data_IF_951567145260
#
_entry.id   IF_951567145260
#
_cell.length_a   1.000
_cell.length_b   1.000
_cell.length_c   1.000
_cell.angle_alpha   90.00
_cell.angle_beta   90.00
_cell.angle_gamma   90.00
#
_symmetry.space_group_name_H-M   'P 1'
#
loop_
_entity.id
_entity.type
_entity.pdbx_description
1 polymer ?
#
# COMPACT_ATOMS: atom_id res chain seq x y z
N UNK A 1 -26.47 34.16 51.67
CA UNK A 1 -26.72 35.83 50.75
C UNK A 1 -26.09 35.92 49.07
N UNK A 2 -27.22 35.66 48.75
CA UNK A 2 -28.43 36.61 48.07
C UNK A 2 -28.33 35.66 46.58
N UNK A 3 -29.23 35.15 45.94
CA UNK A 3 -30.33 35.38 45.29
C UNK A 3 -30.36 36.59 43.86
N UNK A 4 -30.73 35.54 42.83
CA UNK A 4 -31.95 35.91 41.93
C UNK A 4 -31.39 36.97 41.15
N UNK A 5 -31.42 36.65 39.56
CA UNK A 5 -32.61 36.69 38.72
C UNK A 5 -32.82 36.42 37.77
N UNK A 6 -33.70 35.93 37.13
CA UNK A 6 -33.99 35.42 35.95
C UNK A 6 -34.83 36.46 35.13
N UNK A 7 -35.13 36.26 33.69
CA UNK A 7 -35.71 36.96 33.01
C UNK A 7 -36.15 35.96 31.70
N UNK A 8 -37.64 35.44 31.59
CA UNK A 8 -38.33 35.07 30.32
C UNK A 8 -38.49 36.09 29.47
N UNK A 9 -38.34 36.13 28.39
CA UNK A 9 -39.61 36.95 27.24
C UNK A 9 -39.10 35.75 26.02
N UNK A 10 -40.30 35.13 25.05
CA UNK A 10 -41.37 35.16 24.66
C UNK A 10 -41.36 35.33 23.50
N UNK A 11 -41.92 34.69 22.30
CA UNK A 11 -42.22 34.02 21.00
C UNK A 11 -42.87 35.42 20.16
N UNK A 12 -42.55 35.54 18.92
CA UNK A 12 -43.07 35.90 18.03
C UNK A 12 -43.12 34.95 16.49
N UNK A 13 -44.09 34.10 16.52
CA UNK A 13 -44.73 33.45 15.30
C UNK A 13 -45.03 34.32 14.28
N UNK A 14 -44.30 34.10 12.96
CA UNK A 14 -45.68 35.13 11.76
C UNK A 14 -45.35 33.66 10.79
N UNK A 15 -46.25 33.46 10.76
CA UNK A 15 -46.85 32.57 9.48
C UNK A 15 -47.21 33.46 8.09
N UNK A 16 -47.25 33.06 6.96
CA UNK A 16 -47.42 33.59 5.62
C UNK A 16 -47.34 32.42 4.62
N UNK A 17 -48.63 31.93 4.08
CA UNK A 17 -48.61 30.83 3.33
C UNK A 17 -48.88 32.10 2.08
N UNK A 18 -48.83 30.49 0.90
CA UNK A 18 -49.37 31.10 -0.26
C UNK A 18 -49.16 31.60 -1.89
N UNK A 19 -48.33 30.92 -2.76
CA UNK A 19 -49.49 30.21 -3.90
C UNK A 19 -49.20 29.33 -4.65
N UNK A 20 -50.05 28.26 -4.77
CA UNK A 20 -49.54 27.36 -6.19
C UNK A 20 -49.52 27.85 -7.52
N UNK A 21 -48.37 27.24 -8.45
CA UNK A 21 -47.93 27.65 -9.35
C UNK A 21 -47.90 26.16 -10.29
N UNK A 22 -48.86 25.11 -10.45
CA UNK A 22 -48.82 23.83 -11.63
C UNK A 22 -48.61 24.19 -12.76
N UNK A 23 -47.55 23.60 -13.70
CA UNK A 23 -48.03 23.60 -14.95
C UNK A 23 -47.00 22.12 -15.30
N UNK A 24 -47.67 21.66 -15.57
CA UNK A 24 -47.89 20.16 -16.06
C UNK A 24 -47.20 20.12 -17.66
N UNK A 25 -45.81 19.49 -17.86
CA UNK A 25 -46.17 18.73 -19.24
C UNK A 25 -44.43 18.13 -18.86
N UNK A 26 -44.69 16.62 -19.51
CA UNK A 26 -43.86 15.98 -19.27
C UNK A 26 -43.35 15.75 -20.55
N UNK A 27 -42.32 15.05 -19.95
CA UNK A 27 -41.33 13.91 -21.31
C UNK A 27 -40.62 13.07 -20.10
N UNK A 28 -40.28 11.67 -20.42
CA UNK A 28 -39.90 11.19 -19.69
C UNK A 28 -38.32 10.89 -20.72
N UNK A 29 -37.60 11.73 -19.88
CA UNK A 29 -35.98 11.02 -20.06
C UNK A 29 -35.53 11.03 -18.92
N UNK A 30 -34.68 9.55 -19.11
CA UNK A 30 -33.93 8.89 -17.99
C UNK A 30 -33.02 9.47 -17.78
N UNK A 31 -32.84 10.75 -17.31
CA UNK A 31 -31.82 11.53 -16.71
C UNK A 31 -31.07 11.14 -15.44
N UNK A 32 -30.33 10.30 -14.95
CA UNK A 32 -29.16 9.49 -13.78
C UNK A 32 -28.16 11.30 -14.25
N UNK A 33 -28.82 12.07 -14.32
CA UNK A 33 -27.56 13.72 -14.02
C UNK A 33 -27.00 13.90 -12.70
N UNK A 34 -25.69 13.23 -12.37
CA UNK A 34 -25.03 13.61 -12.02
C UNK A 34 -24.76 14.88 -12.03
N UNK A 35 -24.15 15.79 -11.20
CA UNK A 35 -23.32 17.49 -10.89
C UNK A 35 -22.54 17.42 -11.87
N UNK A 36 -21.74 16.28 -11.82
CA UNK A 36 -20.68 16.81 -12.83
C UNK A 36 -19.26 17.05 -11.83
N UNK A 37 -19.42 16.98 -10.46
CA UNK A 37 -19.05 16.96 -9.73
C UNK A 37 -18.85 15.87 -8.80
N UNK A 38 -17.56 14.76 -8.65
CA UNK A 38 -17.07 14.18 -8.04
C UNK A 38 -15.71 13.91 -7.22
N UNK A 39 -15.75 13.08 -6.22
CA UNK A 39 -14.95 13.07 -5.25
C UNK A 39 -14.17 11.95 -5.06
N UNK A 40 -12.73 12.00 -5.71
CA UNK A 40 -11.48 11.16 -5.29
C UNK A 40 -11.11 11.12 -4.36
N UNK A 41 -10.85 9.84 -3.46
CA UNK A 41 -10.55 9.38 -2.27
C UNK A 41 -9.40 8.66 -2.38
N UNK A 42 -8.20 9.18 -1.63
CA UNK A 42 -6.16 8.45 -1.32
C UNK A 42 -6.53 8.36 0.29
N UNK A 43 -5.31 7.93 0.30
CA UNK A 43 -4.67 7.77 1.83
C UNK A 43 -3.30 8.23 1.43
N UNK A 44 -2.75 8.91 0.62
CA UNK A 44 -1.12 9.26 0.58
C UNK A 44 -1.12 10.41 -0.22
N UNK A 45 -0.94 11.62 1.30
CA UNK A 45 -0.88 12.87 0.24
C UNK A 45 0.36 13.15 -0.30
N UNK A 46 1.41 12.27 -0.89
CA UNK A 46 2.97 12.74 -1.31
C UNK A 46 2.00 11.85 -2.46
N UNK A 47 1.14 11.59 -2.88
CA UNK A 47 0.87 11.03 -4.74
C UNK A 47 -0.33 12.19 -4.67
N UNK A 48 -1.10 12.58 -4.06
CA UNK A 48 -1.90 13.93 -4.45
C UNK A 48 -1.78 14.03 -5.56
N UNK A 49 -0.61 15.15 -5.69
CA UNK A 49 -0.08 15.77 -6.71
C UNK A 49 -0.37 15.27 -8.25
N UNK A 50 -0.12 13.78 -8.07
CA UNK A 50 0.20 13.34 -9.18
C UNK A 50 -1.00 13.00 -9.63
N UNK A 51 -2.20 12.38 -8.90
CA UNK A 51 -3.66 12.20 -8.87
C UNK A 51 -4.10 13.26 -9.54
N UNK A 52 -4.08 14.58 -9.07
CA UNK A 52 -4.36 15.57 -9.41
C UNK A 52 -3.73 15.93 -10.93
N UNK A 53 -2.79 15.66 -11.53
CA UNK A 53 -2.36 15.64 -12.84
C UNK A 53 -2.94 14.57 -13.71
N UNK A 54 -3.54 13.36 -13.26
CA UNK A 54 -4.11 12.27 -14.17
C UNK A 54 -5.86 12.81 -14.32
N UNK A 55 -6.60 13.14 -13.21
CA UNK A 55 -7.88 13.87 -13.10
C UNK A 55 -8.57 15.16 -14.03
N UNK A 56 -6.57 16.12 -14.11
CA UNK A 56 -6.70 17.10 -14.92
C UNK A 56 -6.61 16.71 -16.66
N UNK A 57 -5.60 15.40 -16.77
CA UNK A 57 -5.81 15.17 -17.89
C UNK A 57 -7.10 14.87 -18.52
N UNK A 58 -8.23 13.95 -17.52
CA UNK A 58 -9.26 13.41 -17.90
C UNK A 58 -10.14 14.74 -18.12
N UNK A 59 -10.30 15.69 -17.00
CA UNK A 59 -11.19 16.90 -17.53
C UNK A 59 -10.70 17.63 -18.49
N UNK A 60 -9.67 17.24 -19.37
CA UNK A 60 -9.60 18.44 -20.35
C UNK A 60 -10.16 18.20 -21.48
N UNK A 61 -10.43 16.61 -21.46
CA UNK A 61 -11.14 16.12 -22.43
C UNK A 61 -13.19 16.30 -21.69
N UNK A 62 -13.48 16.49 -20.74
CA UNK A 62 -14.27 16.04 -20.14
C UNK A 62 -14.80 17.29 -19.17
N UNK A 63 -14.82 18.81 -19.87
CA UNK A 63 -15.14 20.09 -19.37
C UNK A 63 -15.88 20.21 -18.82
N UNK A 64 -17.42 19.12 -18.59
CA UNK A 64 -18.50 18.98 -17.34
C UNK A 64 -17.94 18.22 -16.37
N UNK A 65 -17.03 18.09 -16.18
CA UNK A 65 -16.80 16.84 -15.05
C UNK A 65 -15.63 17.99 -14.20
N UNK A 66 -16.19 18.00 -13.45
CA UNK A 66 -14.98 17.69 -12.25
C UNK A 66 -14.83 17.16 -10.81
N UNK A 67 -13.15 16.74 -10.84
CA UNK A 67 -12.89 15.91 -10.05
C UNK A 67 -12.30 16.53 -8.78
N UNK A 68 -12.38 16.33 -8.03
CA UNK A 68 -11.72 17.06 -6.80
C UNK A 68 -10.91 15.70 -5.76
N UNK A 69 -9.34 15.53 -5.95
CA UNK A 69 -8.87 14.59 -5.22
C UNK A 69 -8.67 15.25 -3.24
N UNK A 70 -9.04 14.17 -2.76
CA UNK A 70 -9.00 14.50 -1.39
C UNK A 70 -8.10 13.37 -0.53
N UNK A 71 -7.20 13.70 0.32
CA UNK A 71 -6.19 13.15 0.65
C UNK A 71 -6.33 12.56 2.35
N UNK A 72 -6.38 11.40 2.88
CA UNK A 72 -6.72 11.23 4.36
C UNK A 72 -5.74 9.87 4.43
N UNK A 73 -5.06 10.30 6.14
CA UNK A 73 -4.04 9.00 6.40
C UNK A 73 -4.90 7.89 6.76
N UNK A 74 -3.90 6.66 6.21
CA UNK A 74 -4.20 5.65 6.24
C UNK A 74 -5.34 4.73 7.20
N UNK A 75 -5.28 5.09 8.26
CA UNK A 75 -6.04 4.55 9.44
C UNK A 75 -7.50 5.27 9.57
N UNK A 76 -7.22 6.47 9.25
CA UNK A 76 -8.55 7.64 9.07
C UNK A 76 -9.53 7.34 7.68
N UNK A 77 -8.11 7.35 6.75
CA UNK A 77 -8.90 6.39 5.23
C UNK A 77 -10.13 5.25 5.45
N UNK A 78 -9.64 3.94 6.17
CA UNK A 78 -10.23 2.97 5.99
C UNK A 78 -11.32 3.10 7.26
N UNK A 79 -11.08 4.39 8.09
CA UNK A 79 -12.31 3.89 8.95
C UNK A 79 -13.83 5.08 8.34
N UNK A 80 -13.26 6.27 7.80
CA UNK A 80 -14.30 6.78 6.66
C UNK A 80 -14.96 5.78 5.57
N UNK A 81 -13.88 5.18 5.18
CA UNK A 81 -14.38 4.46 3.77
C UNK A 81 -15.28 3.14 4.31
N UNK A 82 -15.71 2.76 5.39
CA UNK A 82 -15.81 1.70 6.25
C UNK A 82 -17.26 2.37 6.64
N UNK A 83 -17.50 3.55 6.97
CA UNK A 83 -18.43 4.34 7.47
C UNK A 83 -19.47 4.32 6.59
N UNK A 84 -18.60 5.00 5.31
CA UNK A 84 -19.45 5.66 4.09
C UNK A 84 -19.87 4.54 3.51
N UNK A 85 -19.17 3.49 3.50
CA UNK A 85 -19.84 1.82 2.81
C UNK A 85 -21.53 1.42 3.82
N UNK A 86 -21.10 1.74 5.02
CA UNK A 86 -22.19 1.49 5.98
C UNK A 86 -23.92 2.18 5.96
N UNK A 87 -23.18 3.81 5.07
CA UNK A 87 -24.16 4.45 4.78
C UNK A 87 -25.10 4.96 3.54
N UNK A 88 -24.59 4.38 2.97
CA UNK A 88 -24.42 4.16 1.55
C UNK A 88 -23.93 5.88 0.66
N UNK A 89 -22.72 6.64 1.39
CA UNK A 89 -21.87 7.85 0.60
C UNK A 89 -20.70 7.52 0.69
N UNK A 90 -21.06 6.80 -0.17
CA UNK A 90 -18.89 6.43 -0.35
C UNK A 90 -18.71 7.34 -1.44
N UNK A 91 -17.16 7.89 -1.34
CA UNK A 91 -16.88 8.58 -2.27
C UNK A 91 -17.03 7.97 -3.99
N UNK A 92 -16.89 9.29 -4.61
CA UNK A 92 -17.51 8.33 -6.28
C UNK A 92 -16.10 7.63 -6.90
N UNK A 93 -14.60 7.91 -6.48
CA UNK A 93 -13.55 7.45 -7.10
C UNK A 93 -13.02 7.33 -5.77
N UNK A 94 -12.01 5.99 -5.37
CA UNK A 94 -11.35 6.08 -4.11
C UNK A 94 -10.38 4.70 -4.64
N UNK A 95 -9.33 4.69 -3.82
CA UNK A 95 -8.25 3.37 -3.86
C UNK A 95 -8.66 2.67 -3.03
N UNK A 96 -8.47 1.17 -3.69
CA UNK A 96 -8.50 0.04 -2.93
C UNK A 96 -7.35 -0.67 -2.59
N UNK A 97 -7.14 -1.05 -1.61
CA UNK A 97 -6.00 -1.87 -1.25
C UNK A 97 -6.33 -3.28 -1.54
N UNK A 98 -5.26 -3.91 -1.69
CA UNK A 98 -5.61 -5.39 -2.07
C UNK A 98 -6.40 -6.46 -0.73
N UNK A 99 -5.51 -6.14 0.35
CA UNK A 99 -5.89 -6.81 1.26
C UNK A 99 -7.65 -6.45 1.91
N UNK A 100 -8.00 -5.19 1.16
CA UNK A 100 -9.44 -5.14 1.52
C UNK A 100 -10.28 -5.43 0.30
N UNK A 101 -9.55 -6.07 -0.87
CA UNK A 101 -10.62 -6.22 -2.11
C UNK A 101 -11.37 -7.08 -2.01
N UNK A 102 -11.40 -8.70 -1.44
CA UNK A 102 -12.44 -9.58 -1.60
C UNK A 102 -13.69 -8.51 -0.27
N UNK A 103 -13.52 -8.49 0.91
CA UNK A 103 -14.52 -7.83 1.91
C UNK A 103 -15.03 -6.71 1.08
N UNK A 104 -14.89 -5.86 0.50
CA UNK A 104 -15.73 -4.88 -0.36
C UNK A 104 -16.35 -5.18 -1.36
N UNK A 105 -15.73 -5.90 -2.53
CA UNK A 105 -16.52 -7.08 -3.59
C UNK A 105 -17.01 -7.82 -3.11
N UNK A 106 -16.92 -8.94 -2.35
CA UNK A 106 -17.77 -9.97 -2.00
C UNK A 106 -19.15 -9.37 -1.54
N UNK A 107 -19.10 -8.28 -0.57
CA UNK A 107 -20.24 -7.60 0.29
C UNK A 107 -21.07 -6.74 -0.85
N UNK A 108 -20.68 -6.72 -2.46
CA UNK A 108 -21.36 -6.18 -3.49
C UNK A 108 -21.08 -4.72 -3.18
N UNK A 109 -20.50 -4.37 -2.33
CA UNK A 109 -19.81 -2.52 -2.19
C UNK A 109 -19.13 -1.91 -3.89
N UNK A 110 -18.48 -2.63 -4.01
CA UNK A 110 -17.62 -2.52 -5.47
C UNK A 110 -18.41 -2.34 -6.77
N UNK A 111 -18.23 -1.59 -7.85
CA UNK A 111 -18.57 -1.87 -9.36
C UNK A 111 -17.81 -2.69 -10.06
N UNK A 112 -18.55 -3.76 -10.34
CA UNK A 112 -17.89 -4.69 -11.38
C UNK A 112 -17.59 -4.27 -12.87
N UNK A 113 -15.98 -3.90 -13.06
CA UNK A 113 -15.02 -3.49 -13.73
C UNK A 113 -14.14 -4.14 -15.29
N UNK A 114 -15.01 -5.47 -14.60
CA UNK A 114 -14.68 -6.35 -15.94
C UNK A 114 -14.21 -6.11 -17.61
N UNK A 115 -15.19 -5.70 -17.67
CA UNK A 115 -15.81 -4.53 -19.15
C UNK A 115 -15.01 -3.71 -19.31
N UNK A 116 -14.32 -3.03 -18.69
CA UNK A 116 -13.55 -1.78 -19.17
C UNK A 116 -11.68 -2.17 -18.89
N UNK A 117 -11.65 -3.32 -17.68
CA UNK A 117 -10.21 -3.87 -17.85
C UNK A 117 -9.45 -4.93 -18.87
N UNK A 118 -8.66 -4.30 -19.75
CA UNK A 118 -8.01 -5.13 -20.52
C UNK A 118 -6.66 -6.40 -20.00
N UNK A 119 -7.25 -7.20 -18.89
CA UNK A 119 -6.38 -8.33 -18.28
C UNK A 119 -4.94 -8.38 -19.10
N UNK A 120 -4.93 -7.99 -20.14
CA UNK A 120 -3.91 -8.86 -21.23
C UNK A 120 -2.68 -7.34 -20.79
N UNK A 121 -3.45 -6.62 -20.17
CA UNK A 121 -2.48 -5.25 -20.48
C UNK A 121 -1.64 -5.40 -19.08
N UNK A 122 -1.95 -5.28 -18.30
CA UNK A 122 -1.58 -5.68 -16.70
C UNK A 122 -0.93 -6.80 -16.48
N UNK A 123 0.04 -6.95 -15.05
CA UNK A 123 0.61 -7.92 -14.99
C UNK A 123 -0.52 -9.03 -13.85
N UNK A 124 -0.24 -9.86 -14.33
CA UNK A 124 -1.17 -11.17 -13.40
C UNK A 124 -1.08 -10.62 -11.79
N UNK A 125 -0.40 -10.43 -11.24
CA UNK A 125 -0.25 -9.84 -10.20
C UNK A 125 -1.23 -9.25 -9.55
N UNK A 126 -1.21 -7.64 -10.52
CA UNK A 126 -2.06 -6.40 -10.79
C UNK A 126 -3.56 -7.05 -10.78
N UNK A 127 -4.17 -7.63 -12.02
CA UNK A 127 -5.35 -8.45 -12.16
C UNK A 127 -5.72 -9.23 -10.58
N UNK A 128 -5.13 -10.14 -10.35
CA UNK A 128 -5.09 -10.99 -9.05
C UNK A 128 -5.46 -10.21 -7.74
N UNK A 129 -5.04 -9.19 -7.64
CA UNK A 129 -5.17 -8.09 -6.57
C UNK A 129 -6.47 -7.07 -6.58
N UNK A 130 -7.03 -7.31 -7.51
CA UNK A 130 -8.41 -6.50 -8.30
C UNK A 130 -9.08 -7.37 -8.38
N UNK A 131 -9.25 -8.91 -7.97
CA UNK A 131 -10.28 -9.66 -8.17
C UNK A 131 -11.21 -9.91 -6.82
N UNK A 132 -12.63 -10.16 -7.09
CA UNK A 132 -13.17 -10.83 -6.05
C UNK A 132 -12.76 -12.39 -5.79
N UNK A 133 -13.62 -12.59 -5.02
CA UNK A 133 -13.75 -13.93 -4.60
C UNK A 133 -14.72 -15.10 -5.86
N UNK A 134 -15.24 -14.61 -6.62
CA UNK A 134 -16.11 -14.82 -7.90
C UNK A 134 -15.27 -14.65 -9.30
N UNK A 135 -13.61 -14.31 -8.88
CA UNK A 135 -12.97 -13.68 -10.14
C UNK A 135 -13.20 -12.58 -10.91
N UNK A 136 -14.23 -12.16 -10.61
CA UNK A 136 -14.69 -10.78 -11.33
C UNK A 136 -13.30 -9.66 -10.48
N UNK A 137 -13.64 -8.55 -11.60
CA UNK A 137 -12.77 -7.50 -11.43
C UNK A 137 -13.01 -6.33 -11.20
N UNK A 138 -12.77 -5.70 -9.85
CA UNK A 138 -13.60 -4.51 -8.82
C UNK A 138 -12.36 -3.19 -8.88
N UNK A 139 -11.67 -3.40 -9.70
CA UNK A 139 -10.84 -2.41 -9.48
C UNK A 139 -9.96 -2.46 -10.67
N UNK A 140 -10.08 -1.36 -11.27
CA UNK A 140 -8.40 -0.71 -12.46
C UNK A 140 -6.93 -0.86 -11.59
N UNK A 141 -6.19 -1.59 -11.72
CA UNK A 141 -4.76 -1.73 -11.32
C UNK A 141 -4.65 -0.49 -11.36
N UNK A 142 -3.79 0.17 -10.56
CA UNK A 142 -3.12 1.71 -10.43
C UNK A 142 -1.48 1.31 -10.53
N UNK A 143 -0.98 0.69 -10.03
CA UNK A 143 0.48 0.54 -10.05
C UNK A 143 1.21 -1.47 -9.64
N UNK A 144 2.19 -1.49 -10.00
CA UNK A 144 2.94 -2.48 -9.64
C UNK A 144 3.75 -2.63 -8.21
N UNK A 145 3.64 -2.57 -7.22
CA UNK A 145 4.47 -1.87 -6.36
C UNK A 145 5.72 -3.39 -5.92
N UNK A 146 6.95 -2.86 -5.78
CA UNK A 146 7.99 -3.76 -5.15
C UNK A 146 8.33 -3.69 -4.06
N UNK A 147 9.06 -4.39 -2.96
CA UNK A 147 9.58 -4.06 -1.92
C UNK A 147 10.91 -3.84 -2.32
N UNK A 148 11.72 -2.82 -1.62
CA UNK A 148 13.30 -2.62 -1.87
C UNK A 148 14.16 -2.46 -0.76
N UNK A 149 15.35 -2.80 -1.55
CA UNK A 149 16.41 -2.22 -0.10
C UNK A 149 16.80 -0.90 0.03
N UNK A 150 16.46 -0.33 0.55
CA UNK A 150 17.39 1.22 0.55
C UNK A 150 18.73 1.02 1.22
N UNK A 151 19.40 1.59 0.88
CA UNK A 151 20.84 2.18 1.90
C UNK A 151 21.99 2.88 1.74
N UNK A 152 22.11 3.81 2.96
CA UNK A 152 23.12 4.95 2.49
C UNK A 152 24.11 4.97 2.44
N UNK A 153 24.83 5.47 0.79
CA UNK A 153 26.25 4.96 0.80
C UNK A 153 27.32 6.00 1.30
N UNK A 154 26.78 6.87 2.05
CA UNK A 154 27.56 7.78 2.70
C UNK A 154 28.35 6.78 4.18
N UNK A 155 27.05 6.00 4.83
CA UNK A 155 27.83 5.12 5.78
C UNK A 155 28.41 3.98 5.36
N UNK A 156 27.94 3.22 4.55
CA UNK A 156 28.47 2.17 3.69
C UNK A 156 30.18 2.84 3.48
N UNK A 157 30.31 3.63 2.59
CA UNK A 157 32.05 4.84 2.60
C UNK A 157 32.52 4.14 3.95
N UNK A 158 32.13 5.09 4.54
CA UNK A 158 32.71 5.00 6.50
C UNK A 158 32.65 3.65 6.97
N UNK A 159 32.18 3.05 6.40
CA UNK A 159 32.43 1.18 7.17
C UNK A 159 33.27 0.33 6.28
N UNK A 160 33.89 0.99 4.74
CA UNK A 160 34.27 0.43 3.96
C UNK A 160 33.88 -1.34 3.54
N UNK A 161 32.45 -0.58 3.38
CA UNK A 161 31.73 -2.10 3.05
C UNK A 161 30.84 -1.97 1.99
N UNK A 162 31.26 -2.56 0.67
CA UNK A 162 30.43 -2.62 -0.84
C UNK A 162 29.20 -2.48 -0.63
N UNK A 163 28.81 -1.89 -1.84
CA UNK A 163 27.25 -1.42 -1.94
C UNK A 163 26.34 -2.31 -2.18
N UNK A 164 25.30 -2.60 -2.07
CA UNK A 164 24.27 -4.07 -1.96
C UNK A 164 24.34 -4.17 -3.63
N UNK A 165 24.21 -5.16 -3.99
CA UNK A 165 24.32 -5.62 -5.45
C UNK A 165 23.41 -7.37 -5.63
N UNK A 166 22.90 -7.48 -6.83
CA UNK A 166 22.44 -8.40 -7.04
C UNK A 166 22.97 -9.87 -6.59
N UNK A 167 23.95 -9.96 -6.19
CA UNK A 167 24.55 -11.42 -5.42
C UNK A 167 24.96 -11.45 -4.18
N UNK A 168 23.83 -10.42 -3.60
CA UNK A 168 24.13 -10.39 -1.78
C UNK A 168 23.23 -11.47 -1.27
N UNK A 169 23.49 -12.23 -0.47
CA UNK A 169 22.73 -13.27 0.50
C UNK A 169 22.18 -12.93 2.14
N UNK A 170 21.17 -13.50 2.47
CA UNK A 170 21.28 -12.99 4.03
C UNK A 170 22.38 -12.63 5.09
N UNK A 171 23.67 -13.92 4.65
CA UNK A 171 24.88 -13.68 5.39
C UNK A 171 25.64 -11.95 4.71
N UNK A 172 25.22 -11.70 3.35
CA UNK A 172 25.73 -10.51 3.18
C UNK A 172 25.01 -9.43 4.04
N UNK A 173 24.06 -9.24 4.67
CA UNK A 173 23.13 -7.95 5.15
C UNK A 173 23.27 -8.31 6.58
N UNK A 174 23.75 -9.66 6.78
CA UNK A 174 23.93 -10.12 8.64
C UNK A 174 25.48 -8.96 8.56
N UNK A 175 26.33 -9.66 7.87
CA UNK A 175 27.96 -9.36 8.14
C UNK A 175 27.92 -7.75 7.76
N UNK A 176 27.29 -7.36 6.33
CA UNK A 176 27.50 -5.91 6.29
C UNK A 176 27.07 -4.83 7.75
N UNK A 177 25.90 -5.58 8.27
CA UNK A 177 25.03 -4.74 9.34
C UNK A 177 26.24 -4.65 10.66
N UNK A 178 26.70 -5.51 10.69
CA UNK A 178 28.26 -5.90 11.79
C UNK A 178 29.21 -4.81 11.96
N UNK A 179 30.02 -5.13 10.76
CA UNK A 179 30.39 -4.20 10.33
C UNK A 179 30.20 -2.78 9.93
N UNK A 180 29.19 -2.30 9.90
CA UNK A 180 28.90 -0.98 9.73
C UNK A 180 28.68 -0.58 11.18
N UNK A 181 28.18 -1.30 12.04
CA UNK A 181 28.39 -1.08 13.62
C UNK A 181 29.32 -0.92 14.51
N UNK A 182 30.49 -2.20 14.06
CA UNK A 182 31.36 -1.87 14.68
C UNK A 182 32.54 -0.59 14.08
N UNK A 183 32.37 0.01 13.00
CA UNK A 183 33.04 0.73 12.54
C UNK A 183 32.52 2.21 12.80
N UNK A 184 30.91 2.25 13.03
CA UNK A 184 30.52 3.70 12.64
C UNK A 184 29.61 4.11 13.80
N UNK A 185 29.39 2.49 14.50
CA UNK A 185 28.23 3.10 15.61
C UNK A 185 26.91 3.20 15.43
N UNK A 186 26.37 3.17 13.72
CA UNK A 186 25.29 3.15 13.14
C UNK A 186 24.59 1.81 12.73
N UNK A 187 23.74 2.02 13.43
CA UNK A 187 22.68 0.84 13.00
C UNK A 187 23.03 0.09 11.25
N UNK A 188 23.12 -0.84 11.59
CA UNK A 188 23.11 -1.58 10.00
C UNK A 188 21.85 -1.72 9.20
N UNK A 189 21.23 -3.35 9.16
CA UNK A 189 19.77 -3.03 8.62
C UNK A 189 18.98 -3.58 9.76
N UNK A 190 17.89 -2.56 9.31
CA UNK A 190 16.49 -1.76 10.44
C UNK A 190 15.68 -3.13 10.66
N UNK A 191 16.10 -4.00 10.97
CA UNK A 191 14.49 -5.21 10.62
C UNK A 191 13.40 -4.61 11.38
N UNK A 192 12.34 -3.83 11.26
CA UNK A 192 11.52 -3.55 11.90
C UNK A 192 10.15 -4.17 11.74
N UNK A 193 9.48 -4.80 12.93
CA UNK A 193 8.04 -5.04 12.65
C UNK A 193 7.30 -4.52 11.23
N UNK A 194 7.10 -5.55 10.08
CA UNK A 194 6.06 -5.65 9.47
C UNK A 194 5.70 -6.74 8.48
N UNK A 195 4.91 -7.01 7.75
CA UNK A 195 4.70 -7.89 6.67
C UNK A 195 5.12 -7.81 5.80
N UNK A 196 4.40 -7.31 5.18
CA UNK A 196 4.63 -6.78 3.76
C UNK A 196 6.25 -6.33 2.97
N UNK A 197 7.12 -5.14 4.26
CA UNK A 197 8.06 -4.36 3.72
C UNK A 197 9.32 -5.27 5.17
N UNK A 198 8.67 -6.37 5.22
CA UNK A 198 9.72 -7.10 6.17
C UNK A 198 9.44 -8.44 6.28
N UNK A 199 9.29 -9.13 7.60
CA UNK A 199 9.68 -10.74 7.05
C UNK A 199 8.47 -11.77 6.56
N UNK A 200 7.86 -11.45 6.03
CA UNK A 200 7.62 -12.09 4.52
C UNK A 200 8.15 -12.42 3.40
N UNK A 201 8.64 -10.85 2.69
CA UNK A 201 9.88 -11.42 1.81
C UNK A 201 10.87 -12.79 1.80
N UNK A 202 11.60 -12.54 3.28
CA UNK A 202 12.54 -13.80 3.95
C UNK A 202 11.74 -14.94 3.94
N UNK A 203 10.17 -15.10 4.44
CA UNK A 203 9.56 -16.36 3.85
C UNK A 203 9.16 -17.28 2.80
N UNK A 204 8.69 -16.24 1.66
CA UNK A 204 8.70 -16.46 0.70
C UNK A 204 10.11 -16.96 -0.35
N UNK A 205 11.26 -15.81 0.14
CA UNK A 205 12.78 -15.90 0.05
C UNK A 205 13.38 -17.53 0.50
N UNK A 206 12.72 -17.83 1.57
CA UNK A 206 13.00 -19.41 2.14
C UNK A 206 12.44 -20.54 1.72
N UNK A 207 11.07 -20.08 0.67
CA UNK A 207 10.51 -21.00 -0.26
C UNK A 207 8.94 -21.71 0.78
N UNK A 208 9.25 -20.76 1.51
CA UNK A 208 8.01 -21.17 2.57
C UNK A 208 6.62 -20.14 2.05
N UNK A 209 5.43 -20.51 2.65
CA UNK A 209 4.27 -19.35 2.52
C UNK A 209 3.42 -19.22 3.65
N UNK A 210 2.78 -18.04 3.52
CA UNK A 210 1.57 -17.89 4.75
C UNK A 210 0.56 -18.52 4.96
N UNK A 211 0.28 -18.37 3.57
CA UNK A 211 -1.35 -18.89 3.07
C UNK A 211 -1.18 -20.18 1.87
N UNK A 212 -1.56 -21.32 2.35
CA UNK A 212 -1.30 -22.23 0.76
C UNK A 212 -1.60 -21.78 -0.39
N UNK A 213 -1.65 -21.88 -1.81
CA UNK A 213 -2.14 -21.50 -3.04
C UNK A 213 -3.36 -21.18 -2.72
N UNK A 214 -4.23 -21.81 -2.60
CA UNK A 214 -5.80 -21.43 -2.89
C UNK A 214 -6.39 -20.66 -1.22
N UNK A 215 -5.41 -19.84 -0.26
CA UNK A 215 -6.29 -19.16 0.74
C UNK A 215 -6.77 -19.95 2.14
N UNK A 216 -7.09 -21.23 1.84
CA UNK A 216 -7.35 -22.16 2.95
C UNK A 216 -6.77 -22.36 4.05
N UNK A 217 -6.13 -22.45 4.01
CA UNK A 217 -4.87 -22.77 5.15
C UNK A 217 -3.40 -22.13 5.59
N UNK A 218 -3.55 -22.22 6.42
CA UNK A 218 -2.29 -21.04 7.18
C UNK A 218 -1.06 -22.21 7.09
N UNK A 219 0.44 -21.36 7.12
CA UNK A 219 1.36 -22.29 6.87
C UNK A 219 2.63 -21.66 7.73
N UNK A 220 2.09 -20.88 8.68
CA UNK A 220 3.08 -20.04 9.45
C UNK A 220 4.03 -21.05 10.42
N UNK A 221 4.01 -22.68 10.89
CA UNK A 221 4.28 -23.65 11.23
C UNK A 221 5.17 -24.61 10.51
N UNK A 222 4.67 -24.46 9.30
CA UNK A 222 5.49 -25.20 8.39
C UNK A 222 7.41 -24.64 8.02
N UNK A 223 7.92 -25.18 8.14
CA UNK A 223 9.58 -25.37 8.55
C UNK A 223 10.26 -24.25 7.42
N UNK A 224 9.83 -24.08 6.28
CA UNK A 224 10.43 -23.18 5.63
C UNK A 224 9.41 -21.89 6.18
N UNK A 225 8.76 -21.82 6.39
CA UNK A 225 7.88 -20.37 7.05
C UNK A 225 8.23 -19.99 8.53
N UNK A 226 8.31 -20.74 9.43
CA UNK A 226 9.02 -20.83 10.53
C UNK A 226 10.30 -20.27 10.71
N UNK A 227 11.20 -20.80 10.06
CA UNK A 227 13.03 -20.70 9.92
C UNK A 227 13.26 -19.32 9.41
N UNK A 228 12.17 -18.46 8.81
CA UNK A 228 12.71 -17.95 8.00
C UNK A 228 11.90 -16.29 9.23
N UNK A 229 11.10 -16.65 9.75
CA UNK A 229 10.21 -16.01 10.44
C UNK A 229 11.36 -15.36 11.59
N UNK A 230 12.35 -17.01 12.03
CA UNK A 230 13.15 -16.63 13.36
C UNK A 230 14.42 -15.57 13.14
N UNK A 231 14.66 -16.20 11.65
CA UNK A 231 15.88 -15.46 10.78
C UNK A 231 15.95 -14.21 11.18
N UNK A 232 14.61 -13.58 10.51
CA UNK A 232 14.24 -12.30 10.37
C UNK A 232 13.84 -11.67 12.09
N UNK A 233 13.10 -11.93 12.81
CA UNK A 233 13.16 -12.08 14.12
C UNK A 233 14.64 -11.98 14.48
N UNK A 234 15.59 -12.82 14.85
CA UNK A 234 17.10 -12.87 15.37
C UNK A 234 17.90 -11.45 14.70
N UNK A 235 17.61 -10.93 13.54
CA UNK A 235 17.80 -9.47 13.05
C UNK A 235 17.94 -8.34 14.17
N UNK A 236 16.44 -8.62 14.91
CA UNK A 236 16.11 -7.42 16.10
C UNK A 236 17.00 -7.71 17.22
N UNK A 237 17.65 -8.50 17.21
CA UNK A 237 18.28 -8.81 18.76
C UNK A 237 19.54 -8.81 18.62
N UNK A 238 20.30 -8.13 17.88
CA UNK A 238 21.15 -7.65 17.56
C UNK A 238 21.24 -6.37 17.99
N UNK A 239 22.82 -5.85 18.46
CA UNK A 239 22.94 -4.58 18.92
C UNK A 239 22.99 -3.24 17.28
N UNK A 240 23.62 -4.30 16.64
CA UNK A 240 23.44 -3.46 15.18
C UNK A 240 22.12 -3.14 14.65
N UNK A 241 21.06 -3.61 15.23
CA UNK A 241 19.41 -3.38 14.89
C UNK A 241 19.04 -2.47 15.97
N UNK A 242 17.89 -1.53 15.83
CA UNK A 242 17.19 -0.78 16.90
C UNK A 242 16.01 -1.67 17.26
N UNK A 243 15.72 -1.39 18.66
CA UNK A 243 14.72 -2.27 19.39
C UNK A 243 13.32 -1.58 19.01
N UNK A 244 12.63 -2.73 19.47
CA UNK A 244 11.38 -2.58 18.68
C UNK A 244 10.70 -0.65 19.47
N UNK A 245 11.34 -0.55 21.00
CA UNK A 245 10.65 0.50 21.59
C UNK A 245 11.52 1.83 20.14
N UNK A 246 12.75 1.38 20.67
CA UNK A 246 13.13 3.06 19.01
C UNK A 246 12.35 2.55 17.88
N UNK A 247 11.86 1.72 17.70
CA UNK A 247 11.22 2.08 16.08
C UNK A 247 9.79 2.44 16.69
N UNK A 248 9.24 2.25 17.54
CA UNK A 248 7.89 3.04 18.05
C UNK A 248 8.14 4.44 18.58
N UNK A 249 9.26 5.33 18.48
CA UNK A 249 9.52 6.38 18.68
C UNK A 249 10.49 7.08 17.94
N UNK A 250 11.12 6.07 16.91
CA UNK A 250 11.33 7.17 15.17
C UNK A 250 11.12 5.73 14.28
N UNK A 251 10.50 6.06 13.81
CA UNK A 251 10.36 5.10 12.36
C UNK A 251 11.80 5.11 11.74
N UNK A 252 11.81 3.75 11.39
CA UNK A 252 13.14 3.12 10.54
C UNK A 252 13.52 3.98 9.12
N UNK A 253 12.55 4.23 8.51
CA UNK A 253 12.58 5.85 7.42
C UNK A 253 13.41 7.23 8.44
N UNK A 254 12.84 7.56 9.56
CA UNK A 254 13.28 8.75 10.07
C UNK A 254 15.07 8.69 10.38
N UNK A 255 14.91 7.78 11.07
CA UNK A 255 16.50 7.17 11.40
C UNK A 255 17.09 7.05 10.91
N UNK A 256 16.89 6.35 8.94
CA UNK A 256 17.97 6.11 7.78
C UNK A 256 18.13 7.49 7.67
N UNK A 257 16.91 8.44 7.07
CA UNK A 257 17.01 9.87 6.60
C UNK A 257 18.15 11.07 7.91
N UNK A 258 17.90 10.72 8.74
CA UNK A 258 19.03 11.27 9.52
C UNK A 258 20.26 10.38 9.63
N UNK A 259 20.45 9.82 9.37
CA UNK A 259 21.84 9.26 9.28
C UNK A 259 22.41 8.45 10.34
N UNK A 260 21.15 7.69 11.03
CA UNK A 260 21.25 6.19 12.05
C UNK A 260 21.76 5.13 11.59
N UNK A 261 20.57 4.91 10.60
CA UNK A 261 20.31 3.76 9.94
C UNK A 261 21.29 3.45 9.01
N UNK A 262 21.55 2.05 8.24
CA UNK A 262 22.37 1.99 7.15
C UNK A 262 21.42 1.81 5.86
N UNK A 263 20.46 0.87 5.89
CA UNK A 263 19.61 -0.21 5.59
C UNK A 263 18.23 -0.34 6.07
N UNK A 264 17.37 -0.44 5.62
CA UNK A 264 15.75 -1.28 5.36
C UNK A 264 15.01 -1.39 4.67
N UNK A 265 14.34 -2.17 4.27
CA UNK A 265 13.26 -2.06 3.54
C UNK A 265 12.39 -1.32 3.48
N UNK A 266 12.00 -0.89 2.20
CA UNK A 266 10.75 -0.05 2.10
C UNK A 266 9.84 -0.49 0.83
N UNK A 267 8.64 0.64 0.34
CA UNK A 267 8.24 0.08 -0.62
C UNK A 267 8.32 1.17 -1.91
N UNK A 268 8.49 0.73 -3.47
CA UNK A 268 8.64 1.47 -4.37
C UNK A 268 7.64 2.68 -4.29
N UNK A 269 6.65 2.65 -4.12
CA UNK A 269 5.88 3.79 -3.99
C UNK A 269 6.09 4.79 -2.71
N UNK A 270 7.19 4.75 -1.58
CA UNK A 270 7.65 5.61 -0.79
C UNK A 270 9.07 6.39 -1.80
N UNK A 271 9.29 5.95 -3.01
CA UNK A 271 10.63 6.44 -3.07
C UNK A 271 10.63 8.43 -3.24
N UNK A 272 9.96 8.78 -3.94
CA UNK A 272 9.66 9.84 -5.00
C UNK A 272 9.29 10.73 -3.90
N UNK A 273 8.51 10.18 -2.90
CA UNK A 273 8.11 10.97 -1.66
C UNK A 273 9.53 10.99 -0.21
N UNK A 274 10.55 10.21 -0.69
CA UNK A 274 11.77 9.95 0.36
C UNK A 274 12.79 11.25 -0.50
N UNK A 275 12.89 11.00 -1.92
CA UNK A 275 13.02 12.30 -3.01
C UNK A 275 13.33 13.48 -2.87
N UNK A 276 11.79 13.87 -2.77
CA UNK A 276 11.25 15.29 -2.24
C UNK A 276 10.85 15.78 -1.13
N UNK A 277 11.27 14.79 0.19
CA UNK A 277 11.33 15.20 1.75
C UNK A 277 12.37 15.29 1.81
N UNK A 278 13.61 14.57 1.84
CA UNK A 278 15.07 14.99 2.25
C UNK A 278 15.70 15.06 1.09
N UNK A 279 15.48 16.18 0.75
CA UNK A 279 16.12 16.62 -0.42
C UNK A 279 17.99 17.18 0.03
N UNK A 280 18.69 16.93 1.27
CA UNK A 280 19.74 17.38 1.74
C UNK A 280 20.25 15.88 1.31
N UNK A 281 19.66 14.95 1.76
CA UNK A 281 20.32 13.54 0.85
C UNK A 281 20.15 13.01 -0.57
N UNK A 282 19.96 13.79 -1.11
CA UNK A 282 20.12 13.55 -2.46
C UNK A 282 21.52 13.22 -2.74
N UNK A 283 21.66 11.79 -3.68
CA UNK A 283 22.73 11.20 -3.87
C UNK A 283 23.59 10.89 -3.03
N UNK A 284 23.00 10.59 -1.98
CA UNK A 284 23.37 9.36 -0.62
C UNK A 284 23.37 8.43 -0.42
N UNK A 285 21.96 8.36 -0.66
CA UNK A 285 21.58 6.85 -0.47
C UNK A 285 20.83 6.71 -1.78
N UNK A 286 20.56 5.19 -1.93
CA UNK A 286 20.43 4.66 -3.17
C UNK A 286 19.30 3.50 -3.35
N UNK A 287 19.22 2.36 -4.30
CA UNK A 287 18.02 1.30 -4.11
C UNK A 287 18.86 0.17 -4.36
N UNK A 288 18.29 -0.98 -4.28
CA UNK A 288 18.90 -2.26 -4.61
C UNK A 288 17.96 -3.33 -3.90
N UNK A 289 18.30 -4.47 -5.12
CA UNK A 289 17.05 -5.40 -5.09
C UNK A 289 17.51 -6.17 -3.41
N UNK A 290 16.51 -7.12 -3.33
CA UNK A 290 16.48 -7.69 -2.21
C UNK A 290 17.47 -9.04 -2.08
N UNK A 291 18.52 -8.81 -1.18
CA UNK A 291 19.39 -10.30 -0.58
C UNK A 291 18.63 -11.53 -0.26
N UNK A 292 19.19 -12.44 -1.37
CA UNK A 292 18.65 -13.72 -1.50
C UNK A 292 18.83 -14.42 0.02
N UNK A 293 17.94 -15.49 0.01
CA UNK A 293 18.18 -16.75 0.72
C UNK A 293 19.18 -17.86 -0.01
N UNK A 294 20.44 -17.46 1.21
CA UNK A 294 21.91 -18.67 0.20
C UNK A 294 21.19 -19.81 0.67
N UNK A 295 20.12 -20.18 1.24
CA UNK A 295 19.91 -21.99 1.09
C UNK A 295 18.70 -22.03 1.46
N UNK A 296 18.05 -21.95 0.54
CA UNK A 296 16.69 -22.14 0.70
C UNK A 296 15.83 -23.45 1.18
N UNK A 297 15.07 -23.87 1.66
CA UNK A 297 14.06 -24.75 1.70
C UNK A 297 13.55 -25.49 0.20
N UNK A 298 13.24 -24.15 -0.46
CA UNK A 298 13.15 -24.58 -2.10
C UNK A 298 13.19 -23.13 -3.23
N UNK A 299 13.59 -23.36 -4.09
CA UNK A 299 13.46 -22.24 -5.46
C UNK A 299 15.14 -22.20 -5.18
N UNK A 300 15.11 -21.01 -5.79
CA UNK A 300 16.15 -19.84 -5.86
C UNK A 300 17.08 -19.02 -4.69
N UNK A 301 16.31 -18.81 -3.98
CA UNK A 301 16.43 -17.98 -2.91
C UNK A 301 15.70 -16.67 -3.13
N UNK A 302 15.53 -16.53 -4.43
CA UNK A 302 14.57 -15.00 -4.76
C UNK A 302 13.38 -14.87 -4.56
N UNK A 303 12.92 -13.37 -4.03
CA UNK A 303 11.46 -13.12 -3.78
C UNK A 303 11.59 -11.74 -3.53
N UNK A 304 9.94 -11.49 -3.88
CA UNK A 304 9.62 -10.08 -3.55
C UNK A 304 8.62 -9.96 -3.43
N UNK A 305 7.84 -9.52 -2.61
CA UNK A 305 6.40 -9.24 -2.96
C UNK A 305 6.32 -8.12 -3.10
N UNK A 306 5.13 -8.20 -4.30
CA UNK A 306 4.47 -7.39 -5.33
C UNK A 306 3.00 -7.07 -5.16
N UNK A 307 2.60 -6.17 -4.80
CA UNK A 307 1.02 -5.62 -4.80
C UNK A 307 1.15 -4.79 -5.50
N UNK A 308 -0.54 -4.30 -5.60
CA UNK A 308 -1.24 -3.57 -6.39
C UNK A 308 -1.98 -3.27 -5.64
N UNK A 309 -2.42 -1.58 -5.81
CA UNK A 309 -3.87 -0.59 -5.49
C UNK A 309 -4.36 -0.58 -6.91
N UNK A 310 -6.12 -0.45 -6.48
CA UNK A 310 -6.81 -0.78 -7.42
C UNK A 310 -7.62 1.11 -7.60
N UNK A 311 -7.89 1.65 -8.30
CA UNK A 311 -9.01 2.70 -8.37
C UNK A 311 -10.27 1.91 -8.85
N UNK A 312 -11.22 2.23 -7.64
CA UNK A 312 -12.37 1.73 -7.46
C UNK A 312 -13.58 2.77 -7.15
N UNK A 313 -14.78 2.34 -7.66
CA UNK A 313 -15.75 2.88 -7.51
C UNK A 313 -16.95 2.38 -6.80
N UNK A 314 -17.93 2.61 -6.06
CA UNK A 314 -19.08 2.01 -6.04
C UNK A 314 -20.16 1.50 -6.37
N UNK A 315 -20.73 0.00 -6.30
CA UNK A 315 -21.40 -0.85 -7.00
C UNK A 315 -23.41 0.46 -7.29
N UNK A 316 -23.19 0.82 -6.43
CA UNK A 316 -24.23 2.10 -6.09
C UNK A 316 -24.34 3.17 -5.95
N UNK A 317 -23.96 4.04 -6.94
CA UNK A 317 -23.52 5.65 -6.39
C UNK A 317 -23.85 6.52 -7.51
N UNK A 318 -24.59 7.73 -7.07
CA UNK A 318 -25.29 9.17 -7.62
C UNK A 318 -24.22 9.36 -9.33
N UNK A 319 -22.99 9.15 -9.13
CA UNK A 319 -22.29 9.55 -9.93
C UNK A 319 -21.54 8.58 -10.62
N UNK A 320 -22.05 6.91 -10.25
CA UNK A 320 -21.41 6.11 -10.40
C UNK A 320 -21.01 5.81 -12.68
N UNK A 321 -21.95 6.24 -13.19
CA UNK A 321 -21.43 5.83 -14.63
C UNK A 321 -20.38 7.27 -15.61
N UNK A 322 -20.38 8.17 -14.47
CA UNK A 322 -18.91 8.96 -14.56
C UNK A 322 -17.53 8.38 -13.85
N UNK A 323 -17.69 8.18 -12.91
CA UNK A 323 -17.03 7.21 -11.93
C UNK A 323 -16.01 6.62 -13.21
N UNK A 324 -17.38 5.63 -13.35
CA UNK A 324 -16.59 4.24 -14.47
C UNK A 324 -15.70 4.65 -15.80
N UNK A 325 -16.43 5.51 -16.07
CA UNK A 325 -15.78 6.53 -17.56
C UNK A 325 -14.26 6.83 -17.48
N UNK A 326 -14.28 7.53 -16.04
CA UNK A 326 -12.92 7.68 -15.48
C UNK A 326 -12.04 6.43 -15.26
N UNK A 327 -12.88 5.55 -14.58
CA UNK A 327 -11.94 4.23 -14.25
C UNK A 327 -11.28 4.08 -15.50
N UNK A 328 -12.29 3.84 -16.82
CA UNK A 328 -11.99 2.96 -18.15
C UNK A 328 -11.04 4.18 -18.67
N UNK A 329 -10.73 5.37 -18.53
CA UNK A 329 -9.74 6.34 -18.92
C UNK A 329 -8.06 5.62 -18.46
N UNK A 330 -8.64 5.56 -16.72
CA UNK A 330 -7.32 5.09 -16.02
C UNK A 330 -6.48 3.78 -15.93
N UNK A 331 -7.73 2.82 -17.34
CA UNK A 331 -7.31 1.85 -17.47
C UNK A 331 -6.59 1.28 -18.65
N UNK A 332 -6.93 2.44 -19.67
CA UNK A 332 -6.08 2.71 -20.91
C UNK A 332 -4.32 3.08 -20.85
N UNK A 333 -3.69 2.49 -21.54
CA UNK A 333 -2.54 3.04 -21.66
C UNK A 333 -1.95 4.33 -21.88
N UNK A 334 -2.85 5.37 -21.91
CA UNK A 334 -2.35 6.77 -21.86
C UNK A 334 -2.78 7.41 -20.58
N UNK A 335 -3.60 6.70 -19.66
CA UNK A 335 -4.35 7.12 -18.24
C UNK A 335 -2.85 6.29 -17.34
N UNK A 336 -2.36 4.48 -17.70
CA UNK A 336 -1.09 4.84 -17.24
C UNK A 336 0.37 5.46 -17.39
N UNK A 337 -0.03 5.70 -18.26
CA UNK A 337 1.46 6.50 -18.87
C UNK A 337 1.07 7.70 -17.99
N UNK A 338 0.51 8.65 -17.88
CA UNK A 338 0.47 9.76 -17.47
C UNK A 338 0.53 9.81 -15.88
N UNK A 339 -0.12 8.35 -15.47
CA UNK A 339 0.66 8.18 -14.08
C UNK A 339 1.76 7.98 -13.70
N UNK A 340 2.62 7.36 -14.84
CA UNK A 340 3.98 6.76 -14.23
C UNK A 340 4.81 8.02 -13.90
N UNK A 341 4.40 8.96 -15.80
CA UNK A 341 5.26 10.11 -15.87
C UNK A 341 4.91 11.37 -14.47
N UNK A 342 3.91 10.93 -13.81
CA UNK A 342 3.68 11.89 -12.84
C UNK A 342 4.59 11.55 -11.55
N UNK A 343 5.09 10.41 -11.51
CA UNK A 343 5.97 10.03 -10.58
C UNK A 343 5.83 9.00 -9.33
N UNK A 344 4.29 9.26 -9.40
CA UNK A 344 4.24 8.31 -8.36
C UNK A 344 3.84 6.90 -7.47
N UNK A 345 4.38 6.09 -8.58
CA UNK A 345 4.19 4.93 -8.34
C UNK A 345 4.33 4.03 -9.86
N UNK A 346 5.07 2.93 -9.68
CA UNK A 346 5.44 2.28 -11.42
C UNK A 346 4.04 2.09 -11.88
N UNK A 347 3.49 2.05 -13.20
CA UNK A 347 2.00 1.90 -13.45
C UNK A 347 1.87 0.20 -13.55
N UNK A 348 0.73 -0.40 -13.20
CA UNK A 348 0.27 -1.45 -13.88
C UNK A 348 0.51 -1.64 -14.79
N UNK A 349 -0.10 -1.37 -15.86
CA UNK A 349 0.30 -1.25 -17.55
C UNK A 349 1.76 -1.79 -17.78
N UNK A 350 1.97 -3.15 -18.47
CA UNK A 350 2.95 -3.91 -18.94
C UNK A 350 3.79 -2.90 -20.11
N UNK A 351 5.36 -2.55 -19.68
CA UNK A 351 5.77 -1.89 -20.50
C UNK A 351 5.99 -0.05 -19.89
N UNK A 352 5.82 -0.03 -19.26
CA UNK A 352 5.11 1.22 -18.82
C UNK A 352 5.86 1.52 -17.41
N UNK A 353 7.19 0.88 -17.11
CA UNK A 353 8.02 0.95 -16.21
C UNK A 353 9.05 2.06 -15.98
N UNK A 354 9.31 2.03 -17.72
CA UNK A 354 10.33 3.56 -17.93
C UNK A 354 9.43 4.85 -17.93
N UNK A 355 8.68 5.08 -17.71
CA UNK A 355 7.90 6.24 -17.21
C UNK A 355 8.23 6.80 -16.27
N UNK A 356 7.85 5.90 -14.58
CA UNK A 356 8.13 6.20 -13.42
C UNK A 356 9.49 6.06 -13.44
N UNK A 357 10.43 5.02 -13.61
CA UNK A 357 11.79 5.38 -13.76
C UNK A 357 12.36 6.56 -14.42
N UNK A 358 12.43 7.15 -15.10
CA UNK A 358 12.64 8.65 -15.95
C UNK A 358 12.45 9.27 -14.98
N UNK A 359 11.71 9.70 -14.22
CA UNK A 359 11.27 11.03 -13.63
C UNK A 359 12.10 11.88 -12.60
N UNK A 360 12.50 10.17 -11.68
CA UNK A 360 13.86 10.43 -10.90
C UNK A 360 14.93 11.56 -11.41
N UNK A 361 15.31 11.06 -12.75
CA UNK A 361 16.92 11.76 -13.33
C UNK A 361 15.89 13.09 -13.74
N UNK A 362 14.87 13.24 -14.31
CA UNK A 362 14.38 14.23 -14.74
C UNK A 362 14.16 15.59 -13.75
N UNK A 363 13.70 14.81 -12.24
CA UNK A 363 13.57 15.62 -11.34
C UNK A 363 14.72 16.32 -10.61
N UNK A 364 16.06 15.67 -11.26
CA UNK A 364 17.52 15.69 -10.04
C UNK A 364 17.64 15.12 -9.27
N UNK A 365 17.06 13.83 -9.03
CA UNK A 365 17.04 12.66 -7.89
C UNK A 365 18.61 11.78 -8.39
N UNK A 366 19.39 11.87 -7.63
CA UNK A 366 20.25 11.09 -7.87
C UNK A 366 20.38 9.76 -7.55
N UNK A 367 19.29 8.73 -7.55
CA UNK A 367 19.03 7.61 -7.09
C UNK A 367 18.75 6.60 -8.51
N UNK A 368 18.78 5.39 -8.51
CA UNK A 368 18.88 4.01 -9.73
C UNK A 368 17.75 3.54 -9.48
N UNK A 369 16.62 4.01 -9.23
CA UNK A 369 15.25 2.66 -9.27
C UNK A 369 14.92 1.95 -10.61
N UNK A 370 15.97 2.04 -11.67
CA UNK A 370 16.09 1.27 -12.90
C UNK A 370 16.84 -0.75 -11.97
N UNK A 371 17.27 0.03 -11.04
CA UNK A 371 17.98 -1.05 -10.02
C UNK A 371 17.28 -2.52 -10.19
N UNK A 372 15.90 -2.23 -9.58
CA UNK A 372 14.63 -2.57 -9.10
C UNK A 372 13.81 -3.72 -9.87
N UNK A 373 13.99 -2.75 -11.04
CA UNK A 373 12.96 -3.32 -11.98
C UNK A 373 12.90 -4.79 -12.48
N UNK A 374 14.32 -5.65 -12.32
CA UNK A 374 14.30 -6.72 -12.93
C UNK A 374 13.60 -8.00 -11.57
N UNK A 375 13.36 -7.68 -10.76
CA UNK A 375 12.20 -8.35 -9.30
C UNK A 375 11.09 -8.82 -9.74
N UNK A 376 10.39 -7.95 -11.00
CA UNK A 376 9.37 -8.53 -11.17
C UNK A 376 9.31 -9.98 -11.71
N UNK A 377 10.64 -10.15 -12.57
CA UNK A 377 10.95 -11.56 -13.00
C UNK A 377 10.21 -12.98 -11.70
N UNK A 378 11.11 -12.75 -10.55
CA UNK A 378 10.96 -13.10 -9.39
C UNK A 378 9.95 -12.44 -8.38
N UNK A 379 8.91 -12.24 -8.47
CA UNK A 379 7.47 -11.27 -7.72
C UNK A 379 7.07 -12.18 -7.49
N UNK A 380 5.99 -12.11 -6.04
CA UNK A 380 5.09 -12.83 -5.86
C UNK A 380 3.91 -11.76 -5.00
N UNK A 381 2.89 -12.61 -4.99
CA UNK A 381 1.50 -11.89 -4.93
C UNK A 381 1.53 -11.77 -3.20
N UNK A 382 1.36 -10.46 -3.04
CA UNK A 382 1.07 -10.31 -1.29
C UNK A 382 0.19 -10.66 -1.36
N UNK A 383 -0.15 -12.09 -0.34
CA UNK A 383 -0.76 -13.12 0.10
C UNK A 383 -2.40 -12.20 0.41
N UNK A 384 -3.32 -12.81 0.46
CA UNK A 384 -4.74 -12.32 0.84
C UNK A 384 -5.55 -13.40 0.16
N UNK A 385 -7.30 -13.23 1.09
CA UNK A 385 -8.11 -14.11 1.47
C UNK A 385 -8.96 -13.21 2.04
N UNK A 386 -10.62 -13.95 1.45
CA UNK A 386 -11.44 -13.04 2.08
C UNK A 386 -11.30 -12.76 3.63
N UNK A 387 -10.95 -13.62 4.88
CA UNK A 387 -10.59 -13.60 5.85
C UNK A 387 -9.51 -12.72 6.63
N UNK A 388 -8.97 -12.11 5.75
CA UNK A 388 -7.54 -11.51 6.41
C UNK A 388 -8.02 -10.53 6.35
N UNK A 389 -9.22 -9.34 6.47
CA UNK A 389 -9.21 -8.30 7.83
C UNK A 389 -9.50 -8.50 9.20
N UNK A 390 -10.02 -9.69 9.36
CA UNK A 390 -10.17 -10.76 10.66
C UNK A 390 -9.01 -10.83 11.25
N UNK A 391 -7.82 -11.54 10.90
CA UNK A 391 -6.44 -12.11 11.10
C UNK A 391 -5.34 -11.29 11.35
N UNK A 392 -5.57 -10.29 10.52
CA UNK A 392 -4.30 -9.80 10.16
C UNK A 392 -4.03 -8.99 11.12
N UNK A 393 -5.00 -8.07 11.61
CA UNK A 393 -5.02 -7.28 13.14
C UNK A 393 -4.08 -7.77 14.18
N UNK A 394 -4.42 -9.00 14.42
CA UNK A 394 -4.05 -9.94 15.37
C UNK A 394 -2.62 -10.86 15.24
N UNK A 395 -2.44 -11.10 14.47
CA UNK A 395 -1.52 -11.50 13.63
C UNK A 395 -0.20 -10.44 13.75
N UNK A 396 -0.29 -9.29 13.55
CA UNK A 396 0.60 -7.84 13.80
C UNK A 396 0.74 -7.84 15.28
N UNK A 397 -0.19 -7.75 15.85
CA UNK A 397 -0.13 -7.67 17.58
C UNK A 397 1.01 -8.78 18.03
N UNK A 398 0.55 -10.00 17.33
CA UNK A 398 1.79 -11.26 17.60
C UNK A 398 3.17 -10.95 17.47
N UNK A 399 3.03 -10.19 16.20
CA UNK A 399 4.73 -10.56 16.03
C UNK A 399 4.93 -8.91 16.75
N UNK A 400 4.23 -7.89 17.17
CA UNK A 400 4.58 -6.80 18.43
C UNK A 400 5.21 -7.80 19.44
N UNK A 401 4.52 -8.38 20.28
CA UNK A 401 4.25 -9.26 21.18
C UNK A 401 6.14 -9.98 21.25
N UNK A 402 6.52 -10.62 20.04
CA UNK A 402 7.58 -11.56 19.76
C UNK A 402 8.68 -10.39 20.11
N UNK A 403 8.53 -9.35 18.85
CA UNK A 403 9.92 -8.39 19.02
C UNK A 403 9.75 -7.39 20.88
N UNK A 404 8.86 -7.47 21.14
CA UNK A 404 8.90 -6.83 22.87
C UNK A 404 9.27 -7.92 23.78
N UNK A 405 9.34 -9.04 23.35
CA UNK A 405 9.90 -10.39 24.14
C UNK A 405 8.70 -10.75 25.30
N UNK A 406 7.20 -10.64 24.79
CA UNK A 406 6.49 -11.06 25.45
C UNK A 406 6.17 -11.98 25.10
N UNK A 407 6.55 -12.90 24.24
CA UNK A 407 5.93 -14.23 23.95
C UNK A 407 7.37 -14.55 22.94
N UNK A 408 7.59 -15.93 23.20
CA UNK A 408 8.73 -16.55 22.38
C UNK A 408 8.05 -16.83 21.02
N UNK A 409 9.62 -16.87 20.00
CA UNK A 409 9.55 -16.75 18.68
C UNK A 409 8.06 -18.21 18.27
N UNK A 410 8.95 -19.05 18.80
CA UNK A 410 7.76 -20.54 18.82
C UNK A 410 6.79 -20.18 19.23
N UNK A 411 5.88 -19.67 20.26
CA UNK A 411 4.82 -19.78 20.63
C UNK A 411 4.04 -18.95 19.68
N UNK A 412 4.67 -17.61 19.04
CA UNK A 412 4.27 -16.96 18.46
C UNK A 412 4.07 -17.03 17.16
N UNK A 413 4.85 -18.13 16.54
CA UNK A 413 4.74 -18.88 15.43
C UNK A 413 3.35 -19.45 15.50
N UNK A 414 3.13 -20.10 16.14
CA UNK A 414 2.43 -21.17 17.11
C UNK A 414 0.73 -20.27 17.06
N UNK A 415 1.09 -19.33 17.45
CA UNK A 415 -0.11 -18.19 17.93
C UNK A 415 -0.98 -17.80 16.15
N UNK A 416 0.29 -17.13 15.42
CA UNK A 416 -0.31 -16.50 14.26
C UNK A 416 -0.82 -17.92 13.41
N UNK A 417 -0.31 -18.80 13.49
CA UNK A 417 -0.80 -19.77 12.85
C UNK A 417 -2.65 -20.39 13.33
N UNK A 418 -2.51 -20.14 14.62
CA UNK A 418 -3.95 -20.51 15.34
C UNK A 418 -4.64 -19.58 15.11
N UNK A 419 -4.44 -18.13 15.08
CA UNK A 419 -5.25 -17.12 14.65
C UNK A 419 -6.06 -17.30 12.96
N UNK A 420 -5.04 -17.47 12.43
CA UNK A 420 -5.54 -17.30 10.81
C UNK A 420 -6.21 -18.68 10.33
N UNK A 421 -5.76 -20.25 11.17
CA UNK A 421 -6.59 -20.97 11.31
C UNK A 421 -7.99 -21.02 11.78
N UNK A 422 -8.23 -20.21 13.10
CA UNK A 422 -9.61 -20.02 13.28
C UNK A 422 -10.51 -19.00 11.84
N UNK A 423 -9.50 -17.96 12.32
CA UNK A 423 -10.35 -17.14 10.71
C UNK A 423 -10.90 -17.61 9.62
N UNK A 424 -10.04 -18.53 9.08
CA UNK A 424 -10.38 -19.14 7.93
C UNK A 424 -11.78 -19.90 8.02
N UNK A 425 -11.85 -20.90 9.02
CA UNK A 425 -13.49 -21.78 9.90
C UNK A 425 -14.07 -20.93 10.01
N UNK A 426 -13.95 -19.62 10.25
CA UNK A 426 -15.27 -18.69 10.33
C UNK A 426 -15.91 -18.35 9.15
N UNK A 427 -15.42 -18.69 8.23
CA UNK A 427 -15.43 -17.73 7.03
C UNK A 427 -16.52 -19.08 6.12
#
# INVERSE_FOLDING_TARGET
>A
MERKNMRRIASLVIAGALTLGLTACGTSGNESSGDGKLVFQIWDAGQKAGMEKLTEAYMEEHPDVKIEVQATGWDEYWTKLEASATSNSMPDIFWMHSNQMYKYADNGILADCSDIVDASCFSNISIANAEGSDGNIYGVPKDKDLVVLVYNKEIFNQAGVAYPDDTWTWDNLTEASEKIYEQTGKYGYMAYAHDQVGYWNFVYQNGGEILNEDGTKAEYTEKATSDAIKFYVNLQNNDWCPTQEQFANTSATEQFFSGQGAMFFAGSWDLANFCSTYTDMNGKWDVAVLPKCPNPESGDGRAVISNSVSYATAAEGKNKDIAMDFLKFVASEEGQRIQGESGVAIPAYNGLEDTWVNTFAENGYDIHPENIIPMFEYSVKYVNNPSRPSWEPKVEQTVLDIYAGNTSVDDGIQNMQDIVTEAIAEE
#
